data_IF_707105835593
#
_entry.id   IF_707105835593
#
_cell.length_a   1.000
_cell.length_b   1.000
_cell.length_c   1.000
_cell.angle_alpha   90.00
_cell.angle_beta   90.00
_cell.angle_gamma   90.00
#
_symmetry.space_group_name_H-M   'P 1'
#
loop_
_entity.id
_entity.type
_entity.pdbx_description
1 polymer ?
#
# COMPACT_ATOMS: atom_id res chain seq x y z
N UNK A 1 -4.29 24.60 -5.00
CA UNK A 1 -3.67 23.88 -3.71
C UNK A 1 -4.01 23.44 -2.90
N UNK A 2 -3.69 22.18 -1.98
CA UNK A 2 -4.43 21.56 -0.94
C UNK A 2 -5.44 22.40 0.17
N UNK A 3 -4.82 23.42 0.44
CA UNK A 3 -5.40 24.50 1.45
C UNK A 3 -6.24 24.68 0.36
N UNK A 4 -6.11 25.17 -0.81
CA UNK A 4 -7.32 26.46 -1.08
C UNK A 4 -8.45 25.05 -1.58
N UNK A 5 -8.25 24.11 -1.86
CA UNK A 5 -9.46 22.83 -2.08
C UNK A 5 -9.69 22.98 -0.60
N UNK A 6 -9.59 22.84 0.55
CA UNK A 6 -9.44 22.78 2.06
C UNK A 6 -10.74 23.77 2.20
N UNK A 7 -10.52 24.94 1.94
CA UNK A 7 -11.57 26.16 1.64
C UNK A 7 -12.59 26.34 1.02
N UNK A 8 -12.89 25.27 -0.04
CA UNK A 8 -13.99 25.12 -0.45
C UNK A 8 -14.66 23.71 -1.09
N UNK A 9 -14.01 22.92 -0.15
CA UNK A 9 -14.36 21.64 -0.24
C UNK A 9 -13.99 20.96 0.84
N UNK A 10 -14.30 20.27 2.15
CA UNK A 10 -13.53 20.24 3.43
C UNK A 10 -13.56 18.68 2.92
N UNK A 11 -14.58 17.75 2.48
CA UNK A 11 -14.43 16.62 2.31
C UNK A 11 -14.02 16.30 1.40
N UNK A 12 -13.36 16.70 0.12
CA UNK A 12 -12.53 16.42 -0.23
C UNK A 12 -11.21 16.94 -0.72
N UNK A 13 -11.03 17.48 0.82
CA UNK A 13 -9.03 17.91 0.56
C UNK A 13 -8.85 16.29 1.47
N UNK A 14 -8.94 15.44 2.11
CA UNK A 14 -8.64 14.35 2.81
C UNK A 14 -8.20 13.21 1.34
N UNK A 15 -9.37 12.77 0.44
CA UNK A 15 -9.38 11.95 -0.56
C UNK A 15 -8.41 13.02 -1.49
N UNK A 16 -7.86 14.04 -1.44
CA UNK A 16 -7.07 15.06 -2.55
C UNK A 16 -5.45 14.49 -1.40
N UNK A 17 -5.60 15.16 -0.09
CA UNK A 17 -4.14 15.02 0.32
C UNK A 17 -3.85 13.02 0.24
N UNK A 18 -4.94 11.95 0.26
CA UNK A 18 -4.46 10.98 -0.09
C UNK A 18 -3.97 10.61 -1.64
N UNK A 19 -4.44 10.94 -2.25
CA UNK A 19 -3.49 11.37 -3.84
C UNK A 19 -2.44 11.83 -4.66
N UNK A 20 -2.22 12.78 -3.98
CA UNK A 20 -0.83 13.60 -3.84
C UNK A 20 0.39 12.05 -3.17
N UNK A 21 -0.19 11.79 -2.18
CA UNK A 21 0.81 11.13 -1.49
C UNK A 21 1.01 9.73 -2.17
N UNK A 22 0.00 9.24 -2.78
CA UNK A 22 -0.12 8.54 -3.44
C UNK A 22 0.66 8.53 -4.80
N UNK A 23 0.21 9.16 -5.45
CA UNK A 23 0.96 9.79 -6.58
C UNK A 23 2.28 10.20 -6.18
N UNK A 24 3.33 9.71 -5.18
CA UNK A 24 4.41 10.37 -4.69
C UNK A 24 4.65 11.78 -4.92
N UNK A 25 3.89 13.06 -5.28
CA UNK A 25 3.66 14.23 -5.82
C UNK A 25 4.22 14.73 -4.16
N UNK A 26 3.41 14.52 -2.83
CA UNK A 26 4.61 15.46 -2.05
C UNK A 26 4.30 14.28 -0.90
N UNK A 27 5.10 14.13 -0.06
CA UNK A 27 5.28 12.78 1.38
C UNK A 27 4.63 13.84 2.25
N UNK A 28 3.43 12.85 3.14
CA UNK A 28 3.45 13.58 4.22
C UNK A 28 3.56 14.75 5.41
N UNK A 29 5.16 13.95 5.71
CA UNK A 29 5.78 15.27 6.01
C UNK A 29 6.04 16.46 5.67
N UNK A 30 5.95 16.77 4.11
CA UNK A 30 6.05 17.65 3.14
C UNK A 30 4.83 18.40 3.18
N UNK A 31 3.24 17.78 3.26
CA UNK A 31 2.44 18.74 3.38
C UNK A 31 2.39 18.74 4.57
N UNK A 32 1.97 18.23 5.64
CA UNK A 32 2.32 18.85 7.06
C UNK A 32 2.89 20.18 7.25
N UNK A 33 4.47 20.09 6.74
CA UNK A 33 5.04 21.17 6.65
C UNK A 33 4.64 22.42 6.12
N UNK A 34 4.09 22.54 5.00
CA UNK A 34 3.57 23.11 4.30
C UNK A 34 1.82 23.47 4.81
N UNK A 35 1.30 22.83 5.03
CA UNK A 35 0.05 23.06 6.47
C UNK A 35 0.37 24.42 7.21
N UNK A 36 1.60 23.99 7.80
CA UNK A 36 2.37 24.58 9.16
C UNK A 36 2.36 25.90 8.62
N UNK A 37 3.30 26.15 7.58
CA UNK A 37 3.83 27.18 6.54
C UNK A 37 2.29 28.11 6.59
N UNK A 38 1.29 27.77 6.23
CA UNK A 38 0.32 28.48 5.40
C UNK A 38 -0.92 28.79 6.82
N UNK A 39 -0.79 28.27 7.64
CA UNK A 39 -0.89 28.49 9.27
C UNK A 39 -1.23 29.83 9.49
N UNK A 40 -1.62 30.78 8.44
CA UNK A 40 -1.83 32.07 8.88
C UNK A 40 -3.23 32.53 9.07
N UNK A 41 -3.10 33.30 10.13
CA UNK A 41 -4.77 34.22 10.73
C UNK A 41 -5.41 34.77 8.93
N UNK A 42 -6.91 33.73 8.60
CA UNK A 42 -8.08 34.47 8.11
C UNK A 42 -7.77 33.31 6.80
N UNK A 43 -6.82 32.63 6.76
CA UNK A 43 -6.51 31.68 5.76
C UNK A 43 -7.41 30.51 5.61
N UNK A 44 -8.99 30.41 4.96
CA UNK A 44 -9.52 29.37 4.89
C UNK A 44 -8.76 28.27 4.55
N UNK A 45 -9.46 26.80 4.65
CA UNK A 45 -8.63 25.75 4.43
C UNK A 45 -7.63 25.00 4.98
N UNK A 46 -6.99 25.68 6.08
CA UNK A 46 -6.02 25.45 6.31
C UNK A 46 -6.56 24.23 7.59
N UNK A 47 -7.60 24.86 8.33
CA UNK A 47 -8.30 23.58 9.34
C UNK A 47 -8.12 22.29 8.74
N UNK A 48 -9.23 21.95 7.06
CA UNK A 48 -9.42 20.80 6.39
C UNK A 48 -8.63 20.45 6.16
N UNK A 49 -7.20 20.91 5.61
CA UNK A 49 -5.99 20.12 5.40
C UNK A 49 -5.00 20.22 6.67
N UNK A 50 -5.30 20.31 7.48
CA UNK A 50 -5.13 20.06 8.93
C UNK A 50 -5.60 18.61 9.78
N UNK A 51 -6.61 19.07 9.36
CA UNK A 51 -7.79 17.60 10.11
C UNK A 51 -7.52 16.43 8.80
N UNK A 52 -7.16 16.72 7.50
CA UNK A 52 -7.12 15.85 6.72
C UNK A 52 -5.77 14.66 7.07
N UNK A 53 -4.53 15.78 7.22
CA UNK A 53 -3.25 15.30 7.40
C UNK A 53 -3.07 14.63 8.96
N UNK A 54 -3.96 15.45 9.94
CA UNK A 54 -3.97 14.85 11.19
C UNK A 54 -4.80 13.25 10.74
N UNK A 55 -5.68 12.92 10.06
CA UNK A 55 -6.25 11.56 10.12
C UNK A 55 -5.23 10.47 9.41
N UNK A 56 -4.61 10.91 8.62
CA UNK A 56 -3.43 10.47 8.25
C UNK A 56 -1.87 10.08 8.57
N UNK A 57 -1.73 11.37 10.02
CA UNK A 57 -1.18 10.94 10.65
C UNK A 57 -1.29 9.86 11.83
N UNK A 58 -2.25 10.25 12.37
CA UNK A 58 -2.29 9.38 13.60
C UNK A 58 -2.95 8.17 13.16
N UNK A 59 -2.94 7.72 12.41
CA UNK A 59 -2.93 5.78 12.10
C UNK A 59 -1.88 5.70 10.86
N UNK A 60 -1.00 6.54 10.60
CA UNK A 60 -0.01 6.51 9.41
C UNK A 60 -1.09 5.88 8.25
N UNK A 61 -2.15 5.47 8.42
CA UNK A 61 -3.21 4.96 7.01
C UNK A 61 -3.18 5.91 5.92
N UNK A 62 -2.77 5.22 4.80
CA UNK A 62 -3.52 5.41 3.81
C UNK A 62 -4.57 4.56 4.14
N UNK A 63 -6.26 4.53 3.94
CA UNK A 63 -7.07 3.95 3.15
C UNK A 63 -6.68 2.64 2.19
N UNK A 64 -6.45 1.38 2.23
CA UNK A 64 -6.09 0.02 1.68
C UNK A 64 -6.15 0.89 0.41
N UNK A 65 -6.89 1.35 -0.25
CA UNK A 65 -7.32 1.37 -2.06
C UNK A 65 -5.99 2.45 -2.64
N UNK A 66 -5.37 3.06 -1.33
CA UNK A 66 -3.66 4.30 -1.49
C UNK A 66 -2.96 3.08 -1.92
N UNK A 67 -2.59 2.43 -0.77
CA UNK A 67 -1.52 1.72 -0.89
C UNK A 67 -1.45 0.63 -2.05
N UNK A 68 -3.11 0.32 -2.51
CA UNK A 68 -2.70 -0.80 -3.30
C UNK A 68 -2.29 0.58 -4.69
N UNK A 69 -2.75 1.65 -5.15
CA UNK A 69 -2.51 2.44 -5.99
C UNK A 69 -0.91 2.99 -6.30
N UNK A 70 -0.57 3.04 -4.76
CA UNK A 70 0.96 3.13 -4.71
C UNK A 70 2.12 2.35 -5.11
N UNK A 71 1.47 0.91 -4.57
CA UNK A 71 1.75 -0.34 -5.05
C UNK A 71 1.75 -0.71 -6.48
N UNK A 72 0.53 -0.21 -7.00
CA UNK A 72 0.44 -0.52 -8.46
C UNK A 72 1.75 0.83 -9.35
N UNK A 73 1.80 1.88 -8.83
CA UNK A 73 2.72 2.70 -9.30
C UNK A 73 4.03 2.06 -9.34
N UNK A 74 4.32 1.96 -7.96
CA UNK A 74 5.82 1.27 -7.71
C UNK A 74 6.08 -0.05 -9.16
N UNK A 75 5.43 -0.83 -8.88
CA UNK A 75 5.17 -1.89 -10.02
C UNK A 75 5.34 -1.55 -11.15
N UNK A 76 4.57 -0.46 -12.14
CA UNK A 76 4.95 0.34 -13.40
C UNK A 76 6.47 1.21 -13.69
N UNK A 77 6.35 2.02 -12.00
CA UNK A 77 7.69 2.60 -12.44
C UNK A 77 8.89 1.86 -12.48
N UNK A 78 8.90 1.19 -11.60
CA UNK A 78 10.38 0.20 -11.47
C UNK A 78 10.29 -0.82 -12.54
N UNK A 79 9.23 -1.12 -13.91
CA UNK A 79 9.05 -2.36 -14.75
C UNK A 79 9.51 -3.58 -14.45
N UNK A 80 8.20 -3.91 -12.93
CA UNK A 80 8.27 -5.41 -12.00
C UNK A 80 7.66 -6.31 -12.87
N UNK A 81 7.27 -7.70 -13.08
CA UNK A 81 6.51 -7.93 -13.72
C UNK A 81 5.10 -7.82 -13.53
N UNK A 82 4.00 -7.90 -14.56
CA UNK A 82 2.55 -7.60 -14.32
C UNK A 82 1.70 -8.29 -13.05
N UNK A 83 1.27 -7.70 -12.44
CA UNK A 83 0.83 -8.35 -11.36
C UNK A 83 -0.83 -8.06 -11.56
N UNK A 84 -1.97 -9.05 -10.59
CA UNK A 84 -3.05 -9.24 -11.10
C UNK A 84 -3.80 -9.00 -9.14
N UNK A 85 -4.29 -7.99 -10.07
CA UNK A 85 -5.40 -7.09 -8.40
C UNK A 85 -6.53 -8.12 -8.03
N UNK A 86 -6.46 -8.13 -6.45
CA UNK A 86 -7.31 -8.40 -5.73
C UNK A 86 -7.95 -10.28 -6.27
N UNK A 87 -7.27 -11.18 -6.48
CA UNK A 87 -7.61 -12.35 -6.63
C UNK A 87 -7.41 -12.85 -5.65
N UNK A 88 -8.21 -14.34 -5.58
CA UNK A 88 -8.55 -14.95 -4.44
C UNK A 88 -7.59 -16.24 -4.55
N UNK A 89 -6.83 -16.27 -3.89
CA UNK A 89 -5.85 -17.37 -3.38
C UNK A 89 -6.37 -18.33 -2.88
N UNK A 90 -6.09 -19.71 -2.13
CA UNK A 90 -6.69 -20.36 -1.19
C UNK A 90 -7.94 -19.91 -0.38
N UNK A 91 -9.01 -19.81 -1.18
CA UNK A 91 -9.85 -18.91 -0.65
C UNK A 91 -10.03 -17.51 0.03
N UNK A 92 -8.42 -17.21 0.11
CA UNK A 92 -8.20 -16.11 0.86
C UNK A 92 -8.41 -14.31 -0.47
N UNK A 93 -8.72 -13.17 -0.18
CA UNK A 93 -8.53 -12.07 -1.29
C UNK A 93 -7.35 -11.54 -0.33
N UNK A 94 -6.05 -11.69 -1.79
CA UNK A 94 -4.92 -11.18 -1.29
C UNK A 94 -4.76 -9.87 -2.52
N UNK A 95 -4.12 -8.43 -1.80
CA UNK A 95 -3.73 -7.42 -2.65
C UNK A 95 -3.41 -7.45 -4.17
N UNK A 96 -2.19 -8.24 -4.43
CA UNK A 96 -1.23 -8.62 -5.56
C UNK A 96 -1.07 -9.91 -5.63
N UNK A 97 -0.59 -10.89 -6.91
CA UNK A 97 -0.29 -11.89 -7.21
C UNK A 97 0.79 -11.19 -8.55
N UNK A 98 1.83 -11.53 -8.38
CA UNK A 98 2.64 -11.86 -9.15
C UNK A 98 2.76 -12.52 -10.50
N UNK A 99 2.23 -12.33 -11.73
CA UNK A 99 1.86 -12.90 -12.63
C UNK A 99 3.12 -13.99 -13.27
N UNK A 100 2.53 -15.29 -13.27
CA UNK A 100 3.49 -16.42 -13.31
C UNK A 100 4.88 -16.74 -12.66
N UNK A 101 4.61 -16.60 -11.24
CA UNK A 101 5.33 -16.75 -9.90
C UNK A 101 4.25 -16.71 -8.61
N UNK A 102 4.70 -17.82 -7.85
CA UNK A 102 4.08 -17.64 -6.21
C UNK A 102 4.08 -16.45 -5.71
N UNK A 103 4.72 -15.35 -5.98
CA UNK A 103 4.94 -14.31 -5.13
C UNK A 103 3.37 -13.17 -5.16
N UNK A 104 3.00 -13.33 -3.74
CA UNK A 104 1.73 -12.37 -3.59
C UNK A 104 2.65 -11.37 -2.96
N UNK A 105 1.93 -9.95 -3.05
CA UNK A 105 2.32 -8.59 -2.17
C UNK A 105 0.81 -8.20 -1.55
N UNK A 106 1.25 -7.83 -0.11
CA UNK A 106 0.45 -7.32 0.53
C UNK A 106 0.59 -5.90 0.82
N UNK A 107 -0.23 -4.88 1.05
CA UNK A 107 -0.07 -3.55 1.28
C UNK A 107 -0.76 -3.07 2.76
N UNK A 108 0.36 -3.55 3.66
CA UNK A 108 -0.13 -3.71 5.24
C UNK A 108 -0.04 -2.25 5.37
N UNK A 109 -1.65 -1.43 5.47
CA UNK A 109 -1.81 -0.32 6.57
C UNK A 109 -1.83 -1.27 7.83
N UNK A 110 -1.29 -0.02 8.61
CA UNK A 110 -1.29 -0.40 10.03
C UNK A 110 -2.03 -0.16 10.84
N UNK A 111 -2.82 -1.53 10.85
CA UNK A 111 -4.01 -2.20 11.97
C UNK A 111 -3.93 -2.54 13.13
N UNK A 112 -2.20 -2.12 13.49
CA UNK A 112 -1.70 -3.16 14.77
C UNK A 112 -2.72 -2.12 16.08
N UNK A 113 -3.00 -1.20 16.12
CA UNK A 113 -3.80 -0.67 17.37
C UNK A 113 -5.27 -0.63 17.55
N UNK A 114 -5.72 -1.88 18.03
CA UNK A 114 -6.90 -2.28 18.37
C UNK A 114 -7.53 -3.33 17.61
N UNK A 115 -6.87 -4.13 17.01
CA UNK A 115 -7.02 -5.45 16.77
C UNK A 115 -7.68 -6.39 17.53
N UNK A 116 -8.48 -6.61 18.19
CA UNK A 116 -9.19 -8.08 18.80
C UNK A 116 -8.21 -9.32 18.78
N UNK A 117 -7.91 -10.16 19.61
CA UNK A 117 -7.19 -11.31 19.54
C UNK A 117 -7.74 -12.03 18.45
N UNK A 118 -8.95 -12.47 18.27
CA UNK A 118 -9.12 -12.76 16.99
C UNK A 118 -9.24 -12.77 15.83
N UNK A 119 -9.14 -11.58 15.44
CA UNK A 119 -8.70 -10.86 14.48
C UNK A 119 -7.30 -11.28 13.92
N UNK A 120 -5.91 -10.70 14.59
CA UNK A 120 -5.18 -11.67 14.86
C UNK A 120 -4.72 -12.59 14.43
N UNK A 121 -5.31 -13.71 15.20
CA UNK A 121 -5.29 -15.04 15.03
C UNK A 121 -5.83 -15.65 13.54
N UNK A 122 -6.47 -15.17 12.68
CA UNK A 122 -7.41 -15.33 11.46
C UNK A 122 -6.59 -14.88 10.29
N UNK A 123 -5.69 -14.01 11.07
CA UNK A 123 -4.28 -13.08 10.15
C UNK A 123 -3.23 -14.07 10.04
N UNK A 124 -2.70 -15.02 11.09
CA UNK A 124 -2.06 -15.65 11.28
C UNK A 124 -2.19 -17.06 10.64
N UNK A 125 -3.22 -17.74 10.94
CA UNK A 125 -3.92 -18.84 10.21
C UNK A 125 -4.03 -18.78 8.63
N UNK A 126 -4.27 -17.58 8.03
CA UNK A 126 -4.49 -16.78 6.70
C UNK A 126 -3.14 -17.31 6.39
N UNK A 127 -2.01 -16.49 6.61
CA UNK A 127 -0.50 -16.61 6.57
C UNK A 127 0.06 -17.88 6.45
N UNK A 128 -0.37 -18.86 7.44
CA UNK A 128 -0.11 -19.96 7.18
C UNK A 128 -0.79 -21.07 6.31
N UNK A 129 -1.63 -20.86 5.72
CA UNK A 129 -2.49 -21.49 4.72
C UNK A 129 -1.54 -21.10 3.84
N UNK A 130 -1.35 -20.13 3.62
CA UNK A 130 -0.74 -19.46 2.19
C UNK A 130 0.65 -19.97 1.81
N UNK A 131 1.31 -20.02 2.86
CA UNK A 131 2.48 -20.24 3.32
C UNK A 131 2.84 -21.73 2.96
N UNK A 132 1.56 -22.79 3.71
CA UNK A 132 1.37 -23.99 3.32
C UNK A 132 1.18 -24.78 1.91
N UNK A 133 0.50 -23.68 1.05
CA UNK A 133 0.09 -23.74 -0.21
C UNK A 133 1.30 -24.04 -1.06
N UNK A 134 2.17 -23.12 -0.40
CA UNK A 134 3.73 -22.55 -1.21
C UNK A 134 3.62 -21.09 -2.05
N UNK A 135 2.81 -20.40 -1.46
CA UNK A 135 2.64 -19.06 -2.06
C UNK A 135 4.06 -18.01 -0.52
N UNK A 136 4.60 -17.51 -1.26
CA UNK A 136 5.58 -16.38 -0.80
C UNK A 136 5.00 -15.37 -0.88
N UNK A 137 4.46 -14.50 0.47
CA UNK A 137 3.67 -13.40 1.05
C UNK A 137 4.59 -12.36 1.39
N UNK A 138 4.69 -11.28 0.41
CA UNK A 138 5.48 -10.08 0.83
C UNK A 138 4.67 -8.93 1.42
N UNK A 139 5.04 -8.67 2.54
CA UNK A 139 4.30 -7.37 3.37
C UNK A 139 4.97 -6.18 3.31
N UNK A 140 4.27 -5.27 2.58
CA UNK A 140 4.85 -3.84 2.64
C UNK A 140 3.75 -2.45 3.65
N UNK A 141 5.00 -2.10 4.51
CA UNK A 141 4.17 -0.79 4.81
C UNK A 141 3.90 0.40 3.69
N UNK A 142 3.18 1.42 4.35
CA UNK A 142 3.25 2.56 3.58
C UNK A 142 4.59 2.90 3.53
N UNK A 143 5.17 3.17 4.58
CA UNK A 143 6.60 3.96 4.44
C UNK A 143 7.33 2.94 3.64
N UNK A 144 7.30 1.64 3.43
CA UNK A 144 8.20 1.21 2.63
C UNK A 144 7.92 1.40 1.27
N UNK A 145 6.43 1.18 0.91
CA UNK A 145 6.45 1.79 -0.78
C UNK A 145 6.21 3.14 -1.07
N UNK A 146 6.30 4.42 0.08
CA UNK A 146 5.99 5.67 -0.53
C UNK A 146 8.12 6.32 -0.39
N UNK A 147 8.67 5.65 1.11
CA UNK A 147 9.58 6.85 1.11
C UNK A 147 11.14 6.07 0.12
N UNK A 148 10.78 4.49 0.33
CA UNK A 148 12.12 3.52 -0.22
C UNK A 148 11.59 2.61 -1.32
N UNK A 149 11.05 3.62 -2.48
CA UNK A 149 10.28 2.58 -3.37
C UNK A 149 11.15 1.85 -4.12
N UNK A 150 12.57 2.31 -4.47
CA UNK A 150 13.46 1.37 -4.91
C UNK A 150 13.73 0.28 -4.02
N UNK A 151 13.99 0.01 -3.17
CA UNK A 151 14.20 -0.74 -1.84
C UNK A 151 12.70 -1.69 -2.05
N UNK A 152 12.13 -1.48 -2.41
CA UNK A 152 10.68 -2.53 -1.95
C UNK A 152 10.82 -2.62 -3.42
N UNK A 153 10.86 -2.31 -4.79
CA UNK A 153 10.95 -3.19 -5.94
C UNK A 153 12.24 -4.24 -6.06
N UNK A 154 13.30 -3.80 -5.14
CA UNK A 154 14.35 -4.28 -5.57
C UNK A 154 14.21 -5.99 -4.61
N UNK A 155 13.58 -5.44 -3.70
CA UNK A 155 12.89 -6.95 -2.74
C UNK A 155 12.00 -7.77 -3.35
N UNK A 156 11.04 -7.05 -4.60
CA UNK A 156 9.92 -8.00 -4.89
C UNK A 156 10.72 -8.64 -6.13
N UNK A 157 11.63 -8.10 -6.99
CA UNK A 157 12.37 -8.43 -8.02
C UNK A 157 13.02 -9.50 -8.05
N UNK A 158 14.40 -9.83 -6.27
CA UNK A 158 15.02 -9.97 -5.84
C UNK A 158 14.10 -11.76 -5.86
N UNK A 159 12.58 -11.79 -5.01
CA UNK A 159 11.81 -12.55 -4.77
C UNK A 159 11.14 -13.43 -5.90
N UNK A 160 10.99 -12.32 -7.05
CA UNK A 160 10.42 -13.11 -7.88
C UNK A 160 11.75 -14.05 -8.69
N UNK A 161 12.75 -13.42 -9.00
CA UNK A 161 14.00 -13.74 -9.71
C UNK A 161 14.45 -15.39 -8.91
N UNK A 162 13.71 -15.38 -7.81
CA UNK A 162 14.16 -16.70 -6.66
C UNK A 162 13.43 -17.94 -6.88
N UNK A 163 12.20 -16.99 -6.97
CA UNK A 163 11.27 -17.87 -7.29
C UNK A 163 10.00 -18.37 -8.32
N UNK A 164 10.79 -17.39 -9.40
CA UNK A 164 10.00 -17.43 -11.15
C UNK A 164 10.39 -19.09 -11.27
N UNK A 165 9.71 -19.85 -12.02
CA UNK A 165 9.85 -21.08 -12.15
C UNK A 165 11.05 -21.62 -12.99
N UNK A 166 12.08 -22.07 -12.53
CA UNK A 166 13.31 -21.98 -12.61
C UNK A 166 13.07 -23.84 -12.71
N UNK A 167 12.82 -24.09 -14.16
CA UNK A 167 12.66 -25.60 -14.45
C UNK A 167 12.01 -26.60 -13.50
N UNK A 168 12.06 -27.85 -13.85
CA UNK A 168 11.16 -29.09 -14.05
C UNK A 168 10.71 -29.34 -12.59
N UNK A 169 10.53 -28.91 -11.81
CA UNK A 169 9.92 -29.39 -10.28
C UNK A 169 8.13 -28.67 -10.08
N UNK A 170 8.02 -27.92 -11.08
CA UNK A 170 6.33 -27.76 -11.66
C UNK A 170 5.62 -27.64 -10.07
N UNK A 171 6.15 -26.69 -9.48
CA UNK A 171 5.25 -26.21 -7.96
C UNK A 171 4.72 -25.01 -8.32
N UNK A 172 4.26 -24.59 -10.02
CA UNK A 172 3.07 -23.75 -9.59
C UNK A 172 1.62 -23.82 -9.51
N UNK A 173 1.15 -23.32 -8.32
CA UNK A 173 -0.44 -23.67 -7.69
C UNK A 173 -1.24 -23.85 -9.30
N UNK A 174 -2.00 -24.80 -8.61
CA UNK A 174 -2.47 -24.73 -9.75
C UNK A 174 -3.68 -24.35 -11.26
N UNK A 175 -3.88 -22.97 -10.48
CA UNK A 175 -4.23 -22.08 -11.07
C UNK A 175 -2.88 -20.89 -12.42
N UNK A 176 -2.59 -21.50 -12.68
CA UNK A 176 -1.00 -21.13 -13.54
C UNK A 176 -1.83 -21.31 -14.99
N UNK A 177 -2.49 -21.65 -15.26
CA UNK A 177 -3.05 -22.21 -16.52
C UNK A 177 -4.21 -20.94 -17.14
#
# INVERSE_FOLDING_TARGET
TLVDLGAVDHSGVHAAVGHVIASGLASLGAIESAAADHARRGRGGTVALRDAVADWSIDDKPADSILELAMQRLVDRFALPPVQFHPVIEGHEVDFRVAGTPVLLECDGWRYHGLDRATFERDRERDADLVAAGWLVLRFSYRSITTRPKATADRIRAAVDRWAPVGPLGLLPPDAA
#
